data_IF_828869204135
#
_entry.id   IF_828869204135
#
_cell.length_a   1.000
_cell.length_b   1.000
_cell.length_c   1.000
_cell.angle_alpha   90.00
_cell.angle_beta   90.00
_cell.angle_gamma   90.00
#
_symmetry.space_group_name_H-M   'P 1'
#
loop_
_entity.id
_entity.type
_entity.pdbx_description
1 polymer ?
#
# COMPACT_ATOMS: atom_id res chain seq x y z
N UNK A 1 41.46 -0.11 24.18
CA UNK A 1 39.95 0.96 25.21
C UNK A 1 39.40 1.24 23.77
N UNK A 2 39.85 1.64 22.56
CA UNK A 2 38.27 1.67 21.28
C UNK A 2 37.66 0.67 20.98
N UNK A 3 38.35 -0.39 21.40
CA UNK A 3 37.18 -1.63 20.80
C UNK A 3 36.61 -1.77 21.45
N UNK A 4 36.16 -2.05 23.20
CA UNK A 4 35.48 -1.97 23.65
C UNK A 4 34.26 -0.54 23.43
N UNK A 5 34.87 0.43 22.78
CA UNK A 5 34.08 1.33 22.75
C UNK A 5 33.01 1.55 21.36
N UNK A 6 33.99 1.12 20.26
CA UNK A 6 33.37 0.25 19.08
C UNK A 6 32.25 -0.76 19.01
N UNK A 7 32.32 -1.81 19.69
CA UNK A 7 31.85 -2.92 20.41
C UNK A 7 30.14 -2.11 21.27
N UNK A 8 30.36 -1.31 22.06
CA UNK A 8 28.99 -0.56 22.50
C UNK A 8 28.53 -0.09 22.03
N UNK A 9 29.21 0.89 20.97
CA UNK A 9 28.88 1.54 19.93
C UNK A 9 27.99 0.49 19.08
N UNK A 10 28.46 -0.51 18.37
CA UNK A 10 27.69 -1.15 17.52
C UNK A 10 26.91 -2.02 18.18
N UNK A 11 26.79 -2.46 19.58
CA UNK A 11 25.60 -2.83 20.62
C UNK A 11 24.54 -1.86 20.42
N UNK A 12 24.68 -0.49 20.85
CA UNK A 12 23.75 0.16 20.74
C UNK A 12 22.95 0.16 19.36
N UNK A 13 23.89 0.88 18.12
CA UNK A 13 23.67 0.39 16.99
C UNK A 13 22.52 -0.64 16.51
N UNK A 14 22.66 -1.61 17.20
CA UNK A 14 22.01 -3.06 17.29
C UNK A 14 20.65 -3.11 17.85
N UNK A 15 21.12 -2.23 19.37
CA UNK A 15 19.33 -1.87 19.92
C UNK A 15 18.84 -0.54 19.41
N UNK A 16 19.39 0.00 18.83
CA UNK A 16 18.91 1.02 18.13
C UNK A 16 17.86 0.56 16.47
N UNK A 17 17.97 -0.63 16.42
CA UNK A 17 16.87 -1.01 15.60
C UNK A 17 16.03 -1.91 16.52
N UNK A 18 15.17 -0.78 17.00
CA UNK A 18 14.11 -1.09 17.90
C UNK A 18 12.73 -1.62 16.85
N UNK A 19 13.16 -3.16 17.15
CA UNK A 19 12.01 -4.17 16.53
C UNK A 19 10.86 -3.55 16.07
N UNK A 20 10.79 -3.50 14.73
CA UNK A 20 9.71 -3.05 13.95
C UNK A 20 8.17 -3.76 14.02
N UNK A 21 7.88 -4.93 15.21
CA UNK A 21 6.71 -5.46 16.16
C UNK A 21 6.23 -4.57 16.91
N UNK A 22 4.94 -4.74 16.94
CA UNK A 22 3.85 -4.18 17.58
C UNK A 22 3.44 -5.04 17.64
N UNK A 23 2.94 -5.54 19.62
CA UNK A 23 2.45 -5.84 20.37
C UNK A 23 1.21 -6.07 19.58
N UNK A 24 0.11 -7.25 19.38
CA UNK A 24 -1.23 -7.26 19.27
C UNK A 24 -1.86 -8.15 20.63
N UNK A 25 -2.40 -6.90 20.96
CA UNK A 25 -3.31 -7.30 22.45
C UNK A 25 -4.62 -7.74 22.34
N UNK A 26 -5.48 -8.50 22.94
CA UNK A 26 -7.00 -8.18 23.20
C UNK A 26 -7.46 -7.53 24.74
N UNK A 27 -9.01 -7.33 24.05
CA UNK A 27 -9.49 -6.64 25.69
C UNK A 27 -9.39 -6.86 26.99
N UNK A 28 -8.63 -8.37 26.90
CA UNK A 28 -8.30 -8.76 28.45
C UNK A 28 -6.11 -8.47 28.63
N UNK A 29 -5.98 -7.16 27.81
CA UNK A 29 -4.34 -7.02 28.02
C UNK A 29 -3.59 -8.73 27.50
N UNK A 30 -4.01 -9.55 27.16
CA UNK A 30 -3.01 -10.30 26.74
C UNK A 30 -2.87 -10.70 25.31
N UNK A 31 -0.90 -10.72 24.95
CA UNK A 31 -0.76 -11.10 24.26
C UNK A 31 -1.32 -11.87 23.35
N UNK A 32 -1.86 -11.38 21.76
CA UNK A 32 -2.28 -12.70 21.07
C UNK A 32 -1.58 -12.80 19.66
N UNK A 33 -0.57 -11.92 19.35
CA UNK A 33 -0.09 -11.65 18.18
C UNK A 33 1.37 -10.85 18.09
N UNK A 34 1.65 -10.41 16.92
CA UNK A 34 2.76 -9.00 16.45
C UNK A 34 2.04 -9.08 15.06
N UNK A 35 2.05 -7.19 15.55
CA UNK A 35 2.16 -6.55 14.04
C UNK A 35 3.44 -6.09 13.24
N UNK A 36 4.12 -6.43 12.37
CA UNK A 36 5.33 -6.08 11.81
C UNK A 36 4.97 -4.56 10.71
N UNK A 37 5.73 -3.41 10.56
CA UNK A 37 6.08 -2.24 10.60
C UNK A 37 7.10 -2.62 9.09
N UNK A 38 7.61 -3.52 9.20
CA UNK A 38 8.54 -3.93 7.87
C UNK A 38 8.65 -5.45 7.31
N UNK A 39 8.64 -5.76 6.24
CA UNK A 39 8.62 -7.02 5.76
C UNK A 39 9.78 -7.47 5.82
N UNK A 40 11.12 -7.37 5.83
CA UNK A 40 12.25 -7.98 5.64
C UNK A 40 12.66 -8.24 7.01
N UNK A 41 11.66 -7.42 8.26
CA UNK A 41 12.02 -7.74 9.69
C UNK A 41 10.58 -8.79 10.17
N UNK A 42 9.58 -9.36 9.69
CA UNK A 42 9.10 -10.56 9.74
C UNK A 42 10.16 -11.63 10.38
N UNK A 43 9.83 -11.90 11.41
CA UNK A 43 9.95 -13.27 12.15
C UNK A 43 8.45 -13.74 13.04
N UNK A 44 8.05 -14.52 12.12
CA UNK A 44 6.70 -14.87 12.48
C UNK A 44 6.89 -15.42 13.61
N UNK A 45 5.88 -15.53 14.80
CA UNK A 45 5.87 -17.00 15.54
C UNK A 45 4.56 -17.34 15.59
N UNK A 46 4.95 -18.81 15.53
CA UNK A 46 3.95 -20.47 15.40
C UNK A 46 3.04 -20.18 16.77
N UNK A 47 1.78 -20.03 16.11
CA UNK A 47 0.98 -20.20 16.89
C UNK A 47 0.22 -19.00 17.85
N UNK A 48 0.49 -17.89 16.98
CA UNK A 48 0.52 -16.72 17.24
C UNK A 48 -0.41 -15.94 16.03
N UNK A 49 -0.76 -14.97 16.64
CA UNK A 49 -1.74 -13.95 15.26
C UNK A 49 -0.36 -13.30 14.76
N UNK A 50 0.22 -12.79 13.49
CA UNK A 50 0.78 -12.28 12.28
C UNK A 50 0.35 -11.41 11.67
N UNK A 51 0.07 -9.93 11.73
CA UNK A 51 -0.01 -9.04 11.05
C UNK A 51 1.11 -8.27 10.61
N UNK A 52 1.01 -7.31 9.51
CA UNK A 52 1.79 -6.30 8.66
C UNK A 52 0.60 -5.45 8.38
N UNK A 53 1.56 -3.95 8.74
CA UNK A 53 1.08 -2.77 8.46
C UNK A 53 1.98 -2.71 6.82
N UNK A 54 0.74 -2.58 5.71
CA UNK A 54 1.65 -2.08 4.66
C UNK A 54 2.39 -1.06 4.03
N UNK A 55 3.45 -1.25 3.88
CA UNK A 55 4.30 -0.19 3.69
C UNK A 55 4.36 -1.16 1.52
N UNK A 56 4.22 -0.16 0.71
CA UNK A 56 5.04 -0.61 -0.39
C UNK A 56 6.12 -0.52 -1.37
N UNK A 57 6.42 0.70 -0.79
CA UNK A 57 8.25 0.68 -0.46
C UNK A 57 8.94 -0.28 -0.16
N UNK A 58 8.26 -1.86 0.86
CA UNK A 58 8.97 -2.67 0.42
C UNK A 58 9.08 -4.14 -0.22
N UNK A 59 8.05 -3.82 -0.90
CA UNK A 59 8.41 -4.80 -2.06
C UNK A 59 9.17 -3.98 -3.54
N UNK A 60 8.86 -2.31 -3.88
CA UNK A 60 9.55 -1.85 -4.27
C UNK A 60 9.53 -0.25 -4.33
N UNK A 61 10.83 0.14 -4.36
CA UNK A 61 10.84 1.68 -3.78
C UNK A 61 10.40 2.90 -4.54
N UNK A 62 10.24 2.46 -5.37
CA UNK A 62 9.18 3.39 -6.95
C UNK A 62 8.01 3.03 -6.46
N UNK A 63 7.43 1.92 -5.59
CA UNK A 63 5.71 1.76 -5.62
C UNK A 63 4.82 2.74 -5.14
N UNK A 64 3.97 3.39 -5.39
CA UNK A 64 3.26 4.60 -4.70
C UNK A 64 1.83 4.08 -5.01
N UNK A 65 0.75 4.76 -3.77
CA UNK A 65 -0.37 4.86 -4.00
C UNK A 65 -1.06 5.62 -5.51
N UNK A 66 -0.07 6.64 -5.79
CA UNK A 66 -0.87 7.35 -6.44
C UNK A 66 -0.24 7.20 -8.29
N UNK A 67 0.83 5.84 -8.39
CA UNK A 67 1.01 5.08 -9.14
C UNK A 67 -0.36 3.73 -9.33
N UNK A 68 -0.57 3.23 -8.73
CA UNK A 68 -2.28 2.80 -8.11
C UNK A 68 -3.52 3.24 -8.82
N UNK A 69 -3.57 4.79 -8.80
CA UNK A 69 -5.15 5.31 -9.15
C UNK A 69 -4.60 5.63 -10.34
N UNK A 70 -3.37 5.84 -10.94
CA UNK A 70 -4.03 5.97 -12.50
C UNK A 70 -4.18 4.75 -13.19
N UNK A 71 -4.23 3.25 -12.48
CA UNK A 71 -4.47 2.36 -13.34
C UNK A 71 -5.64 2.00 -13.50
N UNK A 72 -6.64 1.89 -15.12
CA UNK A 72 -7.76 1.29 -15.21
C UNK A 72 -8.27 0.17 -15.66
N UNK A 73 -6.85 -0.82 -15.50
CA UNK A 73 -6.98 -2.04 -15.48
C UNK A 73 -7.31 -2.85 -13.77
N UNK A 74 -8.56 -2.75 -13.64
CA UNK A 74 -8.50 -3.16 -11.79
C UNK A 74 -8.39 -4.68 -11.66
N UNK A 75 -8.60 -5.36 -12.53
CA UNK A 75 -7.79 -6.49 -12.46
C UNK A 75 -6.42 -6.46 -12.26
N UNK A 76 -5.48 -5.97 -13.01
CA UNK A 76 -4.27 -5.59 -12.40
C UNK A 76 -4.25 -5.53 -11.23
N UNK A 77 -4.58 -5.03 -10.89
CA UNK A 77 -4.55 -4.08 -9.66
C UNK A 77 -4.82 -5.65 -8.52
N UNK A 78 -6.05 -6.41 -8.88
CA UNK A 78 -6.57 -7.38 -7.87
C UNK A 78 -5.15 -8.65 -7.59
N UNK A 79 -5.03 -8.59 -9.05
CA UNK A 79 -3.61 -10.01 -9.52
C UNK A 79 -2.27 -9.27 -8.68
N UNK A 80 -1.67 -7.96 -8.98
CA UNK A 80 -0.98 -7.87 -8.39
C UNK A 80 -0.39 -7.87 -6.04
N UNK A 81 -1.65 -7.11 -5.78
CA UNK A 81 -2.39 -7.17 -4.57
C UNK A 81 -2.55 -8.95 -4.12
N UNK A 82 -2.45 -9.62 -5.19
CA UNK A 82 -2.70 -11.17 -4.30
C UNK A 82 -1.42 -11.73 -4.46
N UNK A 83 -0.67 -11.51 -5.54
CA UNK A 83 1.12 -11.58 -5.65
C UNK A 83 1.62 -11.01 -4.07
N UNK A 84 1.29 -9.58 -3.72
CA UNK A 84 1.57 -9.37 -2.22
C UNK A 84 1.10 -10.26 -1.52
N UNK A 85 -0.05 -10.35 -1.26
CA UNK A 85 -0.55 -11.30 -0.25
C UNK A 85 0.32 -13.03 -0.53
N UNK A 86 0.37 -13.31 -1.45
CA UNK A 86 1.26 -14.19 -1.59
C UNK A 86 2.57 -14.20 -0.70
N UNK A 87 3.45 -13.27 -1.51
CA UNK A 87 4.56 -13.05 -0.48
C UNK A 87 4.41 -12.94 1.38
N UNK A 88 2.94 -12.38 1.35
CA UNK A 88 2.62 -12.29 2.66
C UNK A 88 2.69 -13.73 3.47
N UNK A 89 1.62 -14.29 2.72
CA UNK A 89 1.39 -15.59 3.29
C UNK A 89 2.69 -16.22 3.29
N UNK A 90 3.74 -16.51 2.40
CA UNK A 90 4.80 -17.07 2.59
C UNK A 90 5.84 -17.09 4.20
N UNK A 91 5.40 -15.59 4.64
CA UNK A 91 5.78 -14.85 5.56
C UNK A 91 5.00 -15.23 6.93
N UNK A 92 3.97 -15.71 6.75
CA UNK A 92 3.15 -16.62 7.86
C UNK A 92 2.01 -15.39 8.38
N UNK A 93 1.74 -14.33 7.53
CA UNK A 93 0.89 -12.94 8.10
C UNK A 93 -0.53 -13.73 7.62
N UNK A 94 -0.99 -13.38 8.65
CA UNK A 94 -2.57 -13.81 8.81
C UNK A 94 -3.25 -12.69 8.42
N UNK A 95 -2.99 -11.06 8.38
CA UNK A 95 -3.51 -10.28 8.25
C UNK A 95 -2.94 -9.34 8.27
N UNK A 96 -3.38 -8.45 6.54
CA UNK A 96 -2.23 -7.05 6.19
C UNK A 96 -3.29 -6.02 6.86
N UNK A 97 -3.03 -4.49 6.88
CA UNK A 97 -3.36 -3.79 7.56
C UNK A 97 -2.82 -2.40 6.37
N UNK A 98 -3.97 -1.52 5.82
CA UNK A 98 -3.45 -1.17 4.27
C UNK A 98 -4.64 0.18 4.30
N UNK A 99 -4.13 1.31 3.32
CA UNK A 99 -5.00 2.02 2.73
C UNK A 99 -4.81 3.06 3.25
N UNK A 100 -4.98 4.13 2.48
CA UNK A 100 -5.46 5.41 2.26
C UNK A 100 -6.33 6.26 1.70
N UNK A 101 -7.33 6.59 2.54
CA UNK A 101 -8.41 6.81 2.19
C UNK A 101 -9.16 8.22 2.28
N UNK A 102 -8.28 8.79 2.46
CA UNK A 102 -7.88 10.31 2.03
C UNK A 102 -7.50 11.04 0.75
N UNK A 103 -8.80 11.69 -0.05
CA UNK A 103 -8.64 11.74 -1.39
C UNK A 103 -7.46 12.81 -1.68
N UNK A 104 -7.11 12.98 -2.54
CA UNK A 104 -5.91 14.11 -2.79
C UNK A 104 -6.90 15.05 -3.25
N UNK A 105 -5.73 15.99 -2.86
CA UNK A 105 -6.02 17.67 -3.27
C UNK A 105 -4.79 18.18 -3.23
N UNK A 106 -4.99 19.58 -3.83
CA UNK A 106 -4.16 20.64 -4.67
C UNK A 106 -3.13 21.36 -3.04
N UNK A 107 -3.08 20.82 -2.17
CA UNK A 107 -2.76 21.70 -0.81
C UNK A 107 -1.64 20.67 -0.52
N UNK A 108 -1.49 19.10 -0.59
CA UNK A 108 -0.86 18.23 -0.09
C UNK A 108 0.57 18.79 -0.69
N UNK A 109 1.42 18.82 -0.14
CA UNK A 109 3.05 18.29 -0.48
C UNK A 109 2.94 16.58 -1.03
N UNK A 110 3.41 15.95 -0.21
CA UNK A 110 3.78 14.62 -0.76
C UNK A 110 2.61 13.79 -1.70
N UNK A 111 2.19 14.38 -2.75
CA UNK A 111 1.21 14.09 -3.62
C UNK A 111 1.06 12.19 -3.55
N UNK A 112 2.56 11.85 -3.79
CA UNK A 112 2.64 9.97 -4.12
C UNK A 112 2.01 9.35 -3.03
N UNK A 113 2.05 9.46 -2.05
CA UNK A 113 0.97 8.79 -0.83
C UNK A 113 -0.67 8.71 -1.17
N UNK A 114 -1.14 9.54 -1.68
CA UNK A 114 -2.14 9.70 -2.19
C UNK A 114 -2.88 8.64 -3.43
N UNK A 115 -4.28 8.04 -3.53
CA UNK A 115 -4.22 6.82 -4.58
C UNK A 115 -4.78 8.32 -5.91
N UNK A 116 -5.85 8.82 -5.78
CA UNK A 116 -6.65 9.93 -6.25
C UNK A 116 -7.04 10.92 -5.52
N UNK A 117 -7.67 11.72 -6.66
CA UNK A 117 -8.85 12.97 -6.08
C UNK A 117 -9.72 12.47 -5.88
N UNK A 118 -10.36 10.98 -6.50
CA UNK A 118 -12.20 10.75 -6.46
C UNK A 118 -12.50 9.95 -6.00
N UNK A 119 -13.57 10.06 -5.30
CA UNK A 119 -13.70 9.04 -4.30
C UNK A 119 -14.06 7.76 -4.90
N UNK A 120 -14.42 7.82 -5.91
CA UNK A 120 -14.68 6.64 -6.66
C UNK A 120 -13.86 5.55 -7.16
N UNK A 121 -12.66 6.57 -7.44
CA UNK A 121 -11.05 5.72 -7.91
C UNK A 121 -10.56 4.95 -6.69
N UNK A 122 -10.41 6.10 -5.75
CA UNK A 122 -9.95 5.43 -4.55
C UNK A 122 -10.93 4.30 -3.58
N UNK A 123 -11.94 4.21 -3.98
CA UNK A 123 -12.66 3.11 -3.14
C UNK A 123 -12.57 1.35 -4.21
N UNK A 124 -12.88 1.91 -5.72
CA UNK A 124 -12.37 0.70 -6.71
C UNK A 124 -10.54 0.51 -6.42
N UNK A 125 -9.94 1.24 -6.18
CA UNK A 125 -8.42 0.22 -6.24
C UNK A 125 -8.69 -0.04 -4.80
N UNK A 126 -8.99 0.55 -3.97
CA UNK A 126 -8.86 -0.17 -2.38
C UNK A 126 -10.01 -1.47 -2.46
N UNK A 127 -10.91 -1.71 -3.07
CA UNK A 127 -11.95 -2.71 -2.97
C UNK A 127 -10.68 -3.78 -4.00
N UNK A 128 -10.06 -3.52 -4.77
CA UNK A 128 -9.23 -4.43 -5.85
C UNK A 128 -8.06 -4.96 -4.83
N UNK A 129 -7.74 -3.91 -3.87
CA UNK A 129 -6.67 -4.47 -2.68
C UNK A 129 -7.27 -5.45 -1.79
N UNK A 130 -8.37 -5.61 -1.14
CA UNK A 130 -9.10 -6.01 -0.88
C UNK A 130 -8.96 -7.58 -1.21
N UNK A 131 -9.64 -7.78 -1.96
CA UNK A 131 -9.96 -8.87 -2.85
C UNK A 131 -8.58 -9.77 -3.17
N UNK A 132 -7.57 -8.83 -3.35
CA UNK A 132 -6.12 -9.83 -3.76
C UNK A 132 -6.02 -10.05 -2.74
N UNK A 133 -5.62 -9.91 -1.41
CA UNK A 133 -5.43 -10.09 -0.25
C UNK A 133 -6.39 -11.44 0.05
N UNK A 134 -7.67 -11.11 0.11
CA UNK A 134 -8.57 -12.25 0.30
C UNK A 134 -8.29 -13.56 -0.19
N UNK A 135 -8.08 -13.08 -2.02
CA UNK A 135 -7.47 -14.59 -2.55
C UNK A 135 -6.23 -15.00 -2.35
N UNK A 136 -5.42 -14.58 -1.80
CA UNK A 136 -4.12 -14.67 -1.23
C UNK A 136 -4.08 -15.39 -0.24
N UNK A 137 -5.52 -15.55 0.83
CA UNK A 137 -5.81 -16.00 2.37
C UNK A 137 -5.03 -15.19 3.40
N UNK A 138 -5.23 -13.58 2.98
CA UNK A 138 -4.63 -12.68 3.82
C UNK A 138 -5.77 -11.95 4.45
N UNK A 139 -5.99 -11.48 5.48
CA UNK A 139 -7.42 -10.90 6.17
C UNK A 139 -6.79 -9.68 5.90
N UNK A 140 -7.41 -8.90 4.85
CA UNK A 140 -7.52 -7.38 4.98
C UNK A 140 -8.20 -6.37 6.33
N UNK A 141 -7.31 -6.00 6.33
CA UNK A 141 -7.81 -4.54 7.50
C UNK A 141 -7.64 -2.90 6.76
N UNK A 142 -8.80 -2.24 6.64
CA UNK A 142 -8.65 -1.13 6.29
C UNK A 142 -8.24 0.38 7.55
N UNK A 143 -6.80 0.94 7.26
CA UNK A 143 -6.81 2.20 7.44
C UNK A 143 -7.57 3.01 7.94
N UNK A 144 -8.42 3.17 8.57
CA UNK A 144 -9.10 4.76 8.64
C UNK A 144 -9.39 5.64 9.59
N UNK A 145 -9.23 6.97 9.57
CA UNK A 145 -8.30 7.61 10.33
C UNK A 145 -9.43 9.01 10.11
N UNK A 146 -9.48 10.17 10.46
CA UNK A 146 -10.21 11.51 10.74
C UNK A 146 -10.18 12.28 9.35
N UNK A 147 -8.89 11.72 8.92
CA UNK A 147 -9.00 12.23 7.01
C UNK A 147 -9.53 11.42 5.76
N UNK A 148 -9.45 10.63 6.12
CA UNK A 148 -10.63 9.31 5.35
C UNK A 148 -12.28 10.14 4.87
N UNK A 149 -12.20 9.96 3.22
CA UNK A 149 -13.07 10.72 3.11
C UNK A 149 -14.96 9.56 3.62
N UNK A 150 -15.52 10.51 4.15
CA UNK A 150 -16.87 9.80 3.60
C UNK A 150 -17.85 8.98 2.66
N UNK A 151 -17.24 9.80 1.73
CA UNK A 151 -17.65 9.17 0.19
C UNK A 151 -16.89 8.10 0.12
N UNK A 152 -15.49 8.02 0.29
CA UNK A 152 -14.64 6.61 -0.40
C UNK A 152 -15.31 5.90 0.66
N UNK A 153 -15.50 5.88 1.82
CA UNK A 153 -15.41 4.77 2.47
C UNK A 153 -17.36 4.13 2.41
N UNK A 154 -18.28 4.87 2.29
CA UNK A 154 -19.73 4.36 1.60
C UNK A 154 -19.59 3.84 0.47
N UNK A 155 -18.68 4.31 -0.41
CA UNK A 155 -18.32 3.86 -1.66
C UNK A 155 -17.69 2.21 -1.74
N UNK A 156 -16.76 1.97 -0.58
CA UNK A 156 -16.24 0.96 -0.12
C UNK A 156 -17.53 -0.53 0.24
N UNK A 157 -17.99 0.24 1.06
CA UNK A 157 -18.86 -0.12 1.71
C UNK A 157 -19.99 -1.03 1.22
N UNK A 158 -20.26 0.24 0.24
CA UNK A 158 -21.62 -0.89 -0.97
C UNK A 158 -21.06 -1.51 -1.66
N UNK A 159 -19.23 -1.69 -1.97
CA UNK A 159 -18.95 -2.90 -3.04
C UNK A 159 -18.62 -4.02 -2.01
N UNK A 160 -18.38 -3.74 -0.67
CA UNK A 160 -17.35 -4.84 -0.15
C UNK A 160 -18.71 -5.54 0.82
N UNK A 161 -19.78 -4.80 1.43
CA UNK A 161 -20.67 -5.17 2.54
C UNK A 161 -19.96 -4.39 3.84
N UNK A 162 -19.21 -5.18 3.92
CA UNK A 162 -18.63 -4.82 5.43
C UNK A 162 -16.85 -4.54 5.12
N UNK A 163 -16.14 -4.11 6.37
CA UNK A 163 -14.64 -4.49 6.23
C UNK A 163 -14.42 -4.39 7.82
N UNK A 164 -12.79 -4.97 8.20
CA UNK A 164 -12.61 -4.11 9.16
C UNK A 164 -11.29 -3.46 9.43
N UNK A 165 -11.54 -2.62 9.91
CA UNK A 165 -11.28 -1.42 10.26
C UNK A 165 -9.92 -1.17 11.67
N UNK A 166 -8.83 -0.75 11.20
CA UNK A 166 -7.98 -0.38 12.34
C UNK A 166 -7.79 1.34 12.31
N UNK A 167 -7.45 2.12 13.17
CA UNK A 167 -7.21 3.40 13.54
C UNK A 167 -6.55 3.34 14.78
N UNK A 168 -5.42 5.04 14.64
CA UNK A 168 -4.78 5.55 15.46
C UNK A 168 -5.72 6.66 16.23
N UNK A 169 -6.30 7.07 16.23
CA UNK A 169 -6.91 8.26 15.97
C UNK A 169 -8.47 8.28 16.25
N UNK A 170 -8.99 7.34 15.63
CA UNK A 170 -10.78 7.03 16.01
C UNK A 170 -10.85 5.52 16.81
N UNK A 171 -11.98 5.88 17.96
CA UNK A 171 -11.96 4.99 18.85
C UNK A 171 -12.89 3.57 18.67
N UNK A 172 -14.05 3.93 17.34
CA UNK A 172 -14.97 3.52 16.95
C UNK A 172 -14.26 2.37 15.46
N UNK A 173 -13.49 1.70 15.89
CA UNK A 173 -12.72 0.32 15.07
C UNK A 173 -12.36 -0.55 15.37
N UNK A 174 -12.36 -1.94 14.67
CA UNK A 174 -11.99 -3.10 15.26
C UNK A 174 -10.31 -3.26 15.61
N UNK A 175 -9.58 -2.60 14.91
CA UNK A 175 -7.97 -2.42 15.80
C UNK A 175 -8.03 -0.99 16.23
N UNK A 176 -7.07 -0.97 17.74
CA UNK A 176 -6.51 0.35 17.65
C UNK A 176 -5.66 0.39 18.37
N UNK A 177 -4.64 1.20 17.53
CA UNK A 177 -3.60 1.34 17.80
C UNK A 177 -3.25 2.11 19.27
N UNK A 178 -2.84 2.00 20.49
CA UNK A 178 -2.66 2.64 21.57
C UNK A 178 -1.08 2.35 22.32
N UNK A 179 -0.47 3.33 22.60
CA UNK A 179 1.61 3.75 22.64
C UNK A 179 1.69 2.86 21.79
N UNK A 180 2.50 2.28 21.98
CA UNK A 180 3.48 0.76 21.51
C UNK A 180 2.65 -0.14 21.29
N UNK A 181 1.08 -0.92 21.57
CA UNK A 181 0.59 -1.67 21.11
C UNK A 181 -0.99 -1.68 20.23
N UNK A 182 -1.44 -2.66 19.46
CA UNK A 182 -2.77 -2.50 18.85
C UNK A 182 -3.47 -3.28 19.64
N UNK A 183 -4.58 -2.73 19.98
CA UNK A 183 -5.82 -3.71 20.90
C UNK A 183 -6.80 -4.06 19.53
N UNK A 184 -6.94 -5.17 19.58
CA UNK A 184 -8.20 -5.80 18.70
C UNK A 184 -9.88 -6.19 19.85
N UNK A 185 -10.27 -4.87 19.48
CA UNK A 185 -11.46 -4.65 20.17
C UNK A 185 -12.51 -5.52 20.61
N UNK A 186 -12.25 -6.60 19.56
CA UNK A 186 -13.42 -7.85 18.86
C UNK A 186 -13.06 -8.78 18.47
N UNK A 187 -13.70 -9.71 19.09
CA UNK A 187 -12.81 -11.17 18.50
C UNK A 187 -13.27 -11.71 17.20
N UNK A 188 -12.15 -11.93 16.45
CA UNK A 188 -12.34 -12.70 15.13
C UNK A 188 -11.19 -13.48 14.50
N UNK A 189 -11.92 -14.50 14.00
CA UNK A 189 -10.94 -15.13 13.58
C UNK A 189 -10.23 -14.88 11.91
N UNK A 190 -9.13 -14.35 12.25
CA UNK A 190 -8.59 -13.90 10.85
C UNK A 190 -7.72 -15.31 10.37
N UNK A 191 -7.80 -16.07 10.26
CA UNK A 191 -7.28 -17.14 9.88
C UNK A 191 -7.61 -17.63 8.59
N UNK A 192 -6.95 -17.52 7.30
CA UNK A 192 -7.81 -17.54 6.44
C UNK A 192 -7.06 -19.10 5.78
N UNK A 193 -7.34 -20.06 5.58
CA UNK A 193 -6.58 -21.25 5.28
C UNK A 193 -6.03 -21.56 4.39
N UNK A 194 -6.86 -21.10 3.39
CA UNK A 194 -6.59 -21.81 1.83
C UNK A 194 -4.98 -21.15 1.49
N UNK A 195 -4.44 -21.58 0.70
CA UNK A 195 -2.81 -21.61 0.11
C UNK A 195 -3.23 -21.43 -1.29
N UNK A 196 -2.54 -19.86 -1.69
CA UNK A 196 -2.06 -19.58 -3.34
C UNK A 196 -0.50 -19.65 -3.41
N UNK A 197 0.17 -20.73 -3.93
CA UNK A 197 1.29 -20.73 -4.28
C UNK A 197 2.07 -19.84 -5.41
N UNK A 198 1.41 -19.23 -6.41
CA UNK A 198 1.79 -18.73 -7.93
C UNK A 198 1.29 -17.81 -7.41
N UNK A 199 2.51 -16.72 -7.65
CA UNK A 199 2.62 -15.19 -7.94
C UNK A 199 3.48 -15.11 -9.28
N UNK A 200 2.77 -13.46 -9.83
CA UNK A 200 3.88 -13.50 -10.70
C UNK A 200 4.18 -12.13 -10.30
N UNK A 201 4.94 -11.88 -9.53
CA UNK A 201 5.05 -10.10 -8.83
C UNK A 201 5.82 -9.56 -9.49
N UNK A 202 6.89 -9.86 -9.82
CA UNK A 202 7.78 -9.05 -10.87
C UNK A 202 6.85 -8.73 -12.58
N UNK A 203 6.55 -9.28 -12.80
CA UNK A 203 6.19 -9.33 -14.25
C UNK A 203 4.67 -8.61 -13.95
N UNK A 204 3.70 -8.52 -13.10
CA UNK A 204 2.70 -7.95 -12.42
C UNK A 204 3.43 -6.33 -12.04
N UNK A 205 4.37 -6.54 -11.37
CA UNK A 205 4.93 -5.21 -10.86
C UNK A 205 5.19 -4.21 -12.07
N UNK A 206 6.22 -4.62 -13.22
CA UNK A 206 6.39 -3.88 -14.50
C UNK A 206 5.26 -3.50 -15.60
N UNK A 207 4.21 -4.67 -14.92
CA UNK A 207 2.38 -4.03 -15.95
C UNK A 207 1.74 -3.28 -14.78
N UNK A 208 2.44 -2.85 -13.40
CA UNK A 208 1.65 -2.06 -12.80
C UNK A 208 2.48 -0.40 -13.58
N UNK A 209 3.49 -0.77 -13.79
CA UNK A 209 4.21 0.65 -13.94
C UNK A 209 3.85 1.17 -15.33
N UNK A 210 3.85 0.01 -16.65
CA UNK A 210 3.85 0.37 -17.68
C UNK A 210 2.21 0.79 -17.70
N UNK A 211 1.42 0.56 -16.85
CA UNK A 211 -0.51 0.65 -16.95
C UNK A 211 -0.66 1.89 -15.80
N UNK A 212 0.42 2.74 -15.18
CA UNK A 212 0.75 4.11 -14.56
C UNK A 212 1.34 5.00 -15.75
N UNK A 213 1.75 5.07 -16.91
CA UNK A 213 2.31 5.99 -17.74
C UNK A 213 1.03 7.10 -18.21
N UNK A 214 0.96 8.28 -18.07
CA UNK A 214 -0.14 9.20 -18.05
C UNK A 214 0.62 10.24 -19.45
N UNK A 215 -0.74 10.40 -20.09
CA UNK A 215 -0.34 11.46 -21.24
C UNK A 215 -0.94 12.56 -20.68
N UNK A 216 -0.42 14.06 -20.64
CA UNK A 216 -1.53 14.71 -19.89
C UNK A 216 -1.08 16.51 -20.58
N UNK A 217 -2.17 17.41 -20.69
CA UNK A 217 -1.79 18.29 -21.26
C UNK A 217 -2.28 18.78 -23.07
N UNK A 218 -1.62 19.39 -23.91
CA UNK A 218 -2.43 19.09 -25.03
C UNK A 218 -1.58 20.20 -26.06
N UNK A 219 -0.65 21.14 -25.36
CA UNK A 219 -0.15 22.12 -26.31
C UNK A 219 1.31 21.24 -26.74
N UNK A 220 1.45 21.27 -27.74
CA UNK A 220 2.60 20.22 -28.60
C UNK A 220 3.65 21.13 -28.66
N UNK A 221 3.84 23.04 -27.65
CA UNK A 221 5.22 23.78 -28.20
C UNK A 221 6.29 23.11 -27.10
N UNK A 222 6.95 22.84 -26.30
CA UNK A 222 6.68 21.81 -24.87
C UNK A 222 6.49 20.41 -24.33
N UNK A 223 7.15 19.79 -25.14
CA UNK A 223 6.58 17.91 -24.65
C UNK A 223 8.10 17.38 -23.10
N UNK A 224 6.95 17.22 -22.32
CA UNK A 224 7.95 17.10 -21.43
C UNK A 224 7.90 16.00 -20.61
N UNK A 225 9.09 15.37 -20.10
CA UNK A 225 9.11 13.86 -19.65
C UNK A 225 9.02 14.31 -18.08
N UNK A 226 8.38 13.51 -17.35
CA UNK A 226 8.15 14.12 -15.75
C UNK A 226 7.88 12.52 -14.76
N UNK A 227 9.20 12.24 -14.07
CA UNK A 227 9.71 11.33 -13.14
C UNK A 227 8.85 11.66 -11.85
N UNK A 228 7.81 10.74 -11.87
CA UNK A 228 7.40 10.90 -10.10
C UNK A 228 6.66 12.57 -9.75
N UNK A 229 6.41 13.32 -11.24
CA UNK A 229 6.31 14.76 -11.05
C UNK A 229 5.16 14.81 -11.63
N UNK A 230 3.90 15.76 -10.63
CA UNK A 230 2.66 15.98 -11.99
C UNK A 230 2.43 17.37 -12.52
N UNK A 231 1.88 17.26 -13.34
CA UNK A 231 1.78 17.98 -14.74
C UNK A 231 0.30 19.05 -14.17
N UNK A 232 0.29 19.90 -14.21
CA UNK A 232 -0.81 21.00 -13.86
C UNK A 232 -1.08 21.96 -14.78
N UNK A 233 0.03 22.06 -15.96
CA UNK A 233 0.23 22.97 -16.44
C UNK A 233 -1.10 22.44 -18.03
N UNK A 234 -1.12 23.11 -19.53
CA UNK A 234 -1.27 22.68 -20.21
C UNK A 234 -0.04 22.20 -21.88
N UNK A 235 0.52 22.00 -21.35
CA UNK A 235 2.00 21.78 -21.67
C UNK A 235 2.18 20.07 -22.43
N UNK A 236 2.05 19.61 -23.14
CA UNK A 236 1.63 17.68 -23.03
C UNK A 236 2.99 17.21 -22.35
N UNK A 237 2.67 16.26 -21.13
CA UNK A 237 3.78 15.99 -20.81
C UNK A 237 3.39 14.44 -20.44
N UNK A 238 4.48 13.80 -20.10
CA UNK A 238 3.94 12.03 -19.95
C UNK A 238 4.67 12.02 -18.54
N UNK A 239 3.75 11.62 -17.50
CA UNK A 239 4.05 11.05 -16.08
C UNK A 239 4.31 9.48 -16.26
N UNK A 240 4.83 9.25 -15.22
CA UNK A 240 5.60 7.98 -15.36
C UNK A 240 6.29 7.82 -13.55
N UNK A 241 6.24 6.82 -13.07
CA UNK A 241 6.04 6.43 -11.76
C UNK A 241 7.50 6.00 -11.09
N UNK A 242 8.06 5.19 -12.38
CA UNK A 242 9.32 3.90 -12.13
C UNK A 242 10.13 3.81 -13.18
N UNK A 243 11.42 3.92 -12.82
CA UNK A 243 12.70 4.06 -14.16
C UNK A 243 12.54 2.72 -15.07
N UNK A 244 11.90 1.97 -14.30
CA UNK A 244 12.21 0.49 -15.20
C UNK A 244 10.61 0.87 -16.26
N UNK A 245 10.32 1.75 -16.25
CA UNK A 245 9.44 2.07 -17.74
C UNK A 245 10.01 3.76 -18.50
N UNK A 246 11.05 4.22 -17.70
CA UNK A 246 11.51 5.29 -18.92
C UNK A 246 11.70 5.51 -20.67
N UNK A 247 11.78 4.29 -21.01
CA UNK A 247 11.40 3.83 -22.59
C UNK A 247 10.24 3.84 -23.08
N UNK A 248 9.05 2.96 -22.34
CA UNK A 248 8.03 3.43 -22.57
C UNK A 248 7.34 4.83 -22.37
N UNK A 249 7.69 5.43 -21.78
CA UNK A 249 7.20 6.86 -21.21
C UNK A 249 7.65 7.91 -22.61
N UNK A 250 9.03 7.77 -22.59
CA UNK A 250 9.56 8.42 -23.83
C UNK A 250 8.91 8.22 -25.44
N UNK A 251 8.16 6.59 -25.26
CA UNK A 251 7.87 6.25 -26.59
C UNK A 251 6.44 6.85 -26.73
N UNK A 252 5.83 7.34 -25.34
CA UNK A 252 4.26 7.40 -25.33
C UNK A 252 4.61 9.26 -26.07
N UNK A 253 5.63 9.68 -25.31
CA UNK A 253 5.95 11.49 -25.46
C UNK A 253 6.03 11.48 -26.95
N UNK A 254 6.75 10.56 -27.89
CA UNK A 254 7.23 10.52 -29.32
C UNK A 254 6.05 9.96 -30.07
N UNK A 255 4.93 9.46 -28.91
CA UNK A 255 3.81 9.37 -29.96
C UNK A 255 4.02 7.88 -30.97
N UNK A 256 4.77 6.95 -30.62
CA UNK A 256 5.01 5.67 -31.17
C UNK A 256 4.24 4.34 -30.27
N UNK A 257 4.01 4.90 -28.97
CA UNK A 257 2.94 4.21 -28.34
C UNK A 257 1.97 5.22 -28.16
N UNK A 258 0.83 3.94 -27.30
CA UNK A 258 -0.62 4.71 -26.99
C UNK A 258 -0.36 4.90 -25.04
N UNK A 259 -0.71 5.78 -24.40
CA UNK A 259 -0.54 5.99 -22.79
C UNK A 259 -1.94 4.61 -22.61
N UNK A 260 -1.48 4.61 -21.33
CA UNK A 260 -2.56 3.71 -20.59
C UNK A 260 -2.80 3.58 -19.20
N UNK A 261 -2.04 5.07 -18.58
CA UNK A 261 -2.63 5.43 -17.26
C UNK A 261 -3.27 6.60 -17.61
N UNK A 262 -4.05 7.35 -16.30
CA UNK A 262 -5.00 7.90 -16.81
C UNK A 262 -4.82 8.92 -15.35
N UNK A 263 -4.63 10.47 -15.63
CA UNK A 263 -4.65 11.80 -14.97
C UNK A 263 -5.70 11.39 -14.11
N UNK A 264 -5.56 11.58 -12.75
CA UNK A 264 -6.68 11.39 -11.45
C UNK A 264 -6.21 12.47 -10.25
N UNK A 265 -5.35 13.18 -10.96
CA UNK A 265 -5.02 14.14 -10.12
C UNK A 265 -5.45 15.85 -10.66
#
# INVERSE_FOLDING_TARGET
MLLKKFLIMVFILINIFSFSAIDLINTENRIIGKVYESYEEIIPKNDSLNGYILNLNDFDEELCYLCLGTIRNYSLIESFFKDIGVLLKQKKIDFVIFGNLEPLNDSKEDKLKYIAKSPYIISEITYRMIRGFETAGVYPILKVDSKSGDNVIQSILSKSGSFLSYSNEISDVDFFKRDSKIVLLKNYNLKLNWEVKEENFDDNLIKIYENSVVLSGFRKDQSILLYRELNYSNDRAVTYFSEKVSDYAEEVLNGTKQPTGNKNW
#
